data_IF_421000999074
#
_entry.id   IF_421000999074
#
_cell.length_a   1.000
_cell.length_b   1.000
_cell.length_c   1.000
_cell.angle_alpha   90.00
_cell.angle_beta   90.00
_cell.angle_gamma   90.00
#
_symmetry.space_group_name_H-M   'P 1'
#
loop_
_entity.id
_entity.type
_entity.pdbx_description
1 polymer ?
#
# COMPACT_ATOMS: atom_id res chain seq x y z
N UNK A 1 14.38 -4.43 -18.71
CA UNK A 1 13.72 -2.73 -18.92
C UNK A 1 12.95 -2.45 -18.34
N UNK A 2 12.98 -1.13 -17.65
CA UNK A 2 12.51 -0.37 -16.77
C UNK A 2 11.17 -0.45 -16.99
N UNK A 3 10.10 -0.62 -15.84
CA UNK A 3 8.88 -0.33 -15.95
C UNK A 3 8.23 1.28 -16.28
N UNK A 4 7.84 1.34 -17.07
CA UNK A 4 7.14 3.36 -17.35
C UNK A 4 6.00 3.13 -16.57
N UNK A 5 6.21 3.61 -15.06
CA UNK A 5 5.03 3.84 -14.43
C UNK A 5 4.24 5.53 -14.98
N UNK A 6 4.02 5.80 -15.93
CA UNK A 6 3.69 6.65 -16.56
C UNK A 6 2.63 6.60 -17.62
N UNK A 7 2.74 4.85 -18.01
CA UNK A 7 1.78 4.54 -18.61
C UNK A 7 1.00 3.82 -17.41
N UNK A 8 0.02 3.89 -17.05
CA UNK A 8 -1.02 3.58 -15.65
C UNK A 8 -2.36 3.48 -16.53
N UNK A 9 -2.92 2.24 -16.87
CA UNK A 9 -4.59 2.39 -16.74
C UNK A 9 -5.63 1.46 -15.99
N UNK A 10 -6.26 2.12 -15.75
CA UNK A 10 -7.21 1.60 -14.72
C UNK A 10 -8.29 0.57 -14.70
N UNK A 11 -8.50 -0.91 -14.67
CA UNK A 11 -8.62 -2.02 -14.96
C UNK A 11 -9.64 -2.23 -14.09
N UNK A 12 -10.35 -2.33 -13.07
CA UNK A 12 -11.20 -2.68 -12.27
C UNK A 12 -11.25 -2.48 -10.91
N UNK A 13 -12.16 -2.64 -10.78
CA UNK A 13 -12.50 -2.90 -8.55
C UNK A 13 -12.74 -4.00 -8.34
N UNK A 14 -12.71 -4.67 -7.78
CA UNK A 14 -13.05 -5.97 -7.23
C UNK A 14 -13.75 -5.83 -6.04
N UNK A 15 -14.69 -6.26 -5.86
CA UNK A 15 -15.66 -6.00 -4.78
C UNK A 15 -16.14 -7.66 -3.85
N UNK A 16 -15.46 -8.70 -4.73
CA UNK A 16 -16.15 -10.00 -4.01
C UNK A 16 -14.51 -10.97 -4.90
N UNK A 17 -14.15 -12.20 -4.65
CA UNK A 17 -13.44 -13.09 -4.71
C UNK A 17 -13.21 -12.89 -6.90
N UNK A 18 -14.33 -13.40 -6.69
CA UNK A 18 -14.57 -14.06 -8.27
C UNK A 18 -13.62 -12.49 -9.45
N UNK A 19 -13.61 -11.71 -8.80
CA UNK A 19 -13.24 -10.76 -8.94
C UNK A 19 -11.72 -9.67 -9.79
N UNK A 20 -11.16 -11.07 -8.29
CA UNK A 20 -9.33 -10.83 -8.70
C UNK A 20 -9.11 -11.43 -9.77
N UNK A 21 -8.37 -10.56 -10.36
CA UNK A 21 -7.15 -10.46 -11.47
C UNK A 21 -6.40 -11.69 -10.99
N UNK A 22 -5.88 -12.46 -11.83
CA UNK A 22 -5.04 -13.99 -12.17
C UNK A 22 -4.82 -14.65 -13.09
N UNK A 23 -4.01 -13.13 -14.10
CA UNK A 23 -3.77 -13.62 -15.83
C UNK A 23 -2.25 -13.98 -15.29
N UNK A 24 -1.44 -14.11 -14.14
CA UNK A 24 -0.04 -14.12 -13.79
C UNK A 24 0.76 -12.77 -13.93
N UNK A 25 0.16 -11.82 -14.03
CA UNK A 25 1.19 -10.73 -14.24
C UNK A 25 1.88 -10.66 -12.30
N UNK A 26 3.14 -9.93 -12.17
CA UNK A 26 2.99 -9.61 -10.58
C UNK A 26 1.97 -8.35 -10.37
N UNK A 27 1.72 -8.48 -8.88
CA UNK A 27 0.52 -7.07 -7.97
C UNK A 27 1.31 -7.09 -7.45
N UNK A 28 1.82 -5.17 -6.87
CA UNK A 28 1.96 -4.73 -6.16
C UNK A 28 0.93 -4.17 -5.56
N UNK A 29 0.62 -4.76 -4.46
CA UNK A 29 -0.55 -4.60 -3.55
C UNK A 29 -0.02 -3.33 -2.48
N UNK A 30 -1.15 -2.49 -2.57
CA UNK A 30 -0.77 -1.13 -1.12
C UNK A 30 -1.71 -1.29 0.01
N UNK A 31 -1.59 -1.59 1.11
CA UNK A 31 -2.31 -1.43 1.97
C UNK A 31 -1.99 -0.03 2.75
N UNK A 32 -3.18 0.71 3.79
CA UNK A 32 -2.62 1.25 4.89
C UNK A 32 -4.09 1.94 5.13
N UNK A 33 -4.14 2.35 6.85
CA UNK A 33 -4.82 3.21 7.08
C UNK A 33 -5.59 4.45 6.58
N UNK A 34 -7.03 4.49 6.75
CA UNK A 34 -7.64 5.63 6.12
C UNK A 34 -6.43 6.58 6.81
N UNK A 35 -6.66 7.87 5.41
CA UNK A 35 -6.45 9.44 6.13
C UNK A 35 -5.05 9.21 6.13
N UNK A 36 -3.77 7.96 6.06
CA UNK A 36 -2.31 8.14 5.68
C UNK A 36 -2.04 8.50 4.74
N UNK A 37 -2.79 8.80 3.59
CA UNK A 37 -2.12 9.05 2.06
C UNK A 37 -1.89 8.06 1.33
N UNK A 38 -1.77 6.97 1.37
CA UNK A 38 -2.04 5.91 0.36
C UNK A 38 -2.63 6.26 -1.14
N UNK A 39 -3.91 6.64 -1.00
CA UNK A 39 -3.94 7.45 -2.75
C UNK A 39 -2.87 8.51 -3.22
N UNK A 40 -2.64 9.41 -2.52
CA UNK A 40 -1.77 10.01 -2.68
C UNK A 40 -0.08 9.71 -2.98
N UNK A 41 0.01 8.25 -2.28
CA UNK A 41 1.43 7.67 -2.47
C UNK A 41 1.57 7.12 -3.90
N UNK A 42 0.28 6.24 -3.93
CA UNK A 42 -0.01 5.86 -5.54
C UNK A 42 -0.59 7.00 -6.44
N UNK A 43 -0.80 8.16 -6.32
CA UNK A 43 -0.91 9.36 -7.61
C UNK A 43 0.80 9.44 -7.46
N UNK A 44 1.65 9.81 -6.89
CA UNK A 44 2.77 10.43 -6.61
C UNK A 44 3.91 9.45 -7.52
N UNK A 45 3.68 7.76 -7.04
CA UNK A 45 4.10 7.02 -8.38
C UNK A 45 3.94 6.89 -9.11
N UNK A 46 2.78 6.95 -9.59
CA UNK A 46 2.58 7.14 -11.34
C UNK A 46 2.52 8.56 -11.73
N UNK A 47 2.91 9.30 -11.23
CA UNK A 47 2.64 10.90 -11.80
C UNK A 47 1.26 11.21 -12.44
N UNK A 48 0.68 10.72 -11.89
CA UNK A 48 -1.00 11.27 -11.53
C UNK A 48 -1.80 12.04 -10.94
N UNK A 49 -2.60 13.14 -11.13
CA UNK A 49 -3.58 13.67 -10.48
C UNK A 49 -4.64 12.89 -10.13
N UNK A 50 -5.03 12.85 -8.59
CA UNK A 50 -6.63 11.92 -8.74
C UNK A 50 -6.91 11.14 -9.44
N UNK A 51 -5.97 10.27 -9.50
CA UNK A 51 -6.16 9.10 -10.42
C UNK A 51 -6.14 7.59 -9.55
N UNK A 52 -5.62 7.41 -8.75
CA UNK A 52 -6.12 6.78 -7.52
C UNK A 52 -6.93 7.55 -6.49
N UNK A 53 -8.31 7.52 -6.08
CA UNK A 53 -9.35 9.05 -5.73
C UNK A 53 -8.45 9.36 -4.82
N UNK A 54 -8.46 10.61 -3.99
CA UNK A 54 -8.10 11.40 -2.96
C UNK A 54 -9.14 11.48 -2.28
N UNK A 55 -9.32 11.48 -1.55
CA UNK A 55 -10.54 11.98 -0.39
C UNK A 55 -12.17 11.50 -0.71
N UNK A 56 -11.70 10.05 -1.57
CA UNK A 56 -13.32 9.45 -1.40
C UNK A 56 -13.89 9.35 0.12
N UNK A 57 -15.12 9.73 0.12
CA UNK A 57 -15.88 9.66 1.45
C UNK A 57 -15.75 8.55 1.90
N UNK A 58 -14.80 8.65 3.06
CA UNK A 58 -14.82 7.52 4.03
C UNK A 58 -15.83 6.47 4.20
N UNK A 59 -15.64 5.05 4.04
CA UNK A 59 -16.63 4.13 4.34
C UNK A 59 -17.24 3.64 3.11
N UNK A 60 -16.98 4.17 2.05
CA UNK A 60 -17.63 4.13 0.76
C UNK A 60 -17.30 3.23 -0.58
N UNK A 61 -15.50 2.58 0.17
CA UNK A 61 -14.59 1.51 -0.69
C UNK A 61 -14.59 0.32 -0.03
N UNK A 62 -15.30 -0.49 -0.17
CA UNK A 62 -14.94 -2.08 -0.13
C UNK A 62 -14.29 -2.44 -1.22
N UNK A 63 -13.65 -2.06 -1.70
CA UNK A 63 -13.40 -3.02 -3.24
C UNK A 63 -11.81 -2.82 -3.51
N UNK A 64 -11.49 -3.71 -3.96
CA UNK A 64 -9.39 -3.57 -4.45
C UNK A 64 -9.81 -2.86 -5.69
N UNK A 65 -8.55 -2.05 -6.06
CA UNK A 65 -8.37 -1.61 -7.21
C UNK A 65 -7.45 -1.58 -7.90
N UNK A 66 -7.03 -2.36 -9.11
CA UNK A 66 -6.67 -2.92 -10.27
C UNK A 66 -6.28 -1.59 -11.33
N UNK A 67 -5.07 -1.66 -11.03
CA UNK A 67 -4.44 -0.14 -12.03
C UNK A 67 -2.89 -1.05 -13.03
N UNK A 68 -3.23 -1.42 -14.28
CA UNK A 68 -1.99 -1.95 -15.00
C UNK A 68 -1.31 -0.82 -15.30
N UNK A 69 0.04 -1.17 -15.13
CA UNK A 69 1.26 -0.19 -15.31
C UNK A 69 2.27 -0.71 -16.42
N UNK A 70 2.19 -0.04 -17.19
CA UNK A 70 3.13 -0.53 -18.96
C UNK A 70 3.00 -1.70 -19.59
N UNK A 71 1.58 -2.17 -18.95
CA UNK A 71 1.25 -3.78 -19.74
C UNK A 71 1.73 -4.91 -19.00
N UNK A 72 2.51 -4.71 -17.95
CA UNK A 72 3.72 -5.61 -17.12
C UNK A 72 3.16 -5.85 -15.33
N UNK A 73 2.93 -5.00 -14.81
CA UNK A 73 2.71 -5.08 -13.12
C UNK A 73 1.35 -4.12 -12.79
N UNK A 74 0.30 -5.11 -11.76
CA UNK A 74 -0.54 -4.45 -11.32
C UNK A 74 0.20 -4.31 -10.43
N UNK A 75 -0.57 -2.72 -9.84
CA UNK A 75 -0.50 -1.62 -8.80
C UNK A 75 -1.74 -2.09 -8.32
N UNK A 76 -2.09 -2.56 -6.95
CA UNK A 76 -3.32 -3.30 -6.46
C UNK A 76 -3.60 -2.20 -4.98
N UNK A 77 -4.89 -1.33 -5.42
CA UNK A 77 -5.21 -0.08 -3.92
C UNK A 77 -6.37 -1.20 -2.85
N UNK A 78 -5.63 -1.60 -2.02
CA UNK A 78 -6.59 -1.99 -1.02
C UNK A 78 -7.71 -1.18 -0.24
N UNK A 79 -8.96 -1.30 0.29
CA UNK A 79 -9.57 -0.40 1.03
C UNK A 79 -8.42 -0.33 1.98
N UNK A 80 -9.01 1.04 2.72
CA UNK A 80 -7.68 1.68 3.89
C UNK A 80 -9.17 0.80 4.85
N UNK A 81 -8.39 0.81 6.01
CA UNK A 81 -8.87 0.04 7.21
C UNK A 81 -8.85 1.49 8.36
N UNK A 82 -8.87 0.95 9.91
CA UNK A 82 -9.30 1.86 10.97
C UNK A 82 -10.09 2.36 10.89
N UNK A 83 -11.31 2.58 10.17
CA UNK A 83 -12.06 3.70 9.75
C UNK A 83 -13.67 3.22 10.84
N UNK A 84 -13.58 4.19 12.17
CA UNK A 84 -14.28 4.56 12.94
C UNK A 84 -15.86 4.45 12.83
N UNK A 85 -15.71 5.01 11.90
CA UNK A 85 -17.32 4.77 11.28
C UNK A 85 -18.26 3.99 10.19
N UNK A 86 -18.14 3.06 10.08
CA UNK A 86 -18.99 2.12 9.21
C UNK A 86 -19.63 0.96 10.00
N UNK A 87 -20.20 0.78 9.20
CA UNK A 87 -21.21 -0.18 9.81
C UNK A 87 -20.93 -1.35 10.36
N UNK A 88 -21.62 -2.19 11.12
CA UNK A 88 -20.90 -3.94 11.22
C UNK A 88 -21.28 -4.30 10.14
N UNK A 89 -21.73 -4.51 9.12
CA UNK A 89 -22.11 -5.26 8.47
C UNK A 89 -20.78 -5.05 7.08
N UNK A 90 -20.98 -3.77 6.84
CA UNK A 90 -19.55 -3.03 6.10
C UNK A 90 -18.34 -3.33 6.59
N UNK A 91 -18.02 -3.41 7.82
CA UNK A 91 -16.97 -3.92 8.08
C UNK A 91 -16.65 -6.18 8.20
N UNK A 92 -17.74 -6.12 8.37
CA UNK A 92 -17.53 -8.09 8.17
C UNK A 92 -17.77 -8.21 6.51
N UNK A 93 -18.07 -7.57 5.68
CA UNK A 93 -17.79 -7.75 4.39
C UNK A 93 -16.48 -7.26 3.70
N UNK A 94 -15.79 -6.01 4.25
CA UNK A 94 -14.31 -5.76 4.07
C UNK A 94 -13.64 -7.20 4.88
N UNK A 95 -13.77 -7.10 6.19
CA UNK A 95 -13.22 -8.39 6.38
C UNK A 95 -12.94 -9.60 5.80
N UNK A 96 -13.71 -10.52 5.13
CA UNK A 96 -14.08 -11.37 4.35
C UNK A 96 -13.62 -11.13 2.69
N UNK A 97 -13.88 -9.86 2.30
CA UNK A 97 -12.77 -9.55 1.55
C UNK A 97 -11.45 -9.64 1.34
N UNK A 98 -10.24 -8.95 2.58
CA UNK A 98 -9.52 -8.94 2.56
C UNK A 98 -8.54 -10.51 3.05
N UNK A 99 -9.31 -11.18 3.96
CA UNK A 99 -9.28 -12.61 4.30
C UNK A 99 -9.13 -13.44 3.28
N UNK A 100 -10.34 -13.28 2.14
CA UNK A 100 -10.13 -13.54 0.58
C UNK A 100 -8.57 -13.64 -0.23
N UNK A 101 -8.69 -12.44 -0.08
CA UNK A 101 -7.45 -11.64 -1.20
C UNK A 101 -6.06 -11.74 -0.35
N UNK A 102 -6.11 -11.38 0.92
CA UNK A 102 -4.36 -12.67 1.23
C UNK A 102 -4.55 -14.36 1.55
N UNK A 103 -5.39 -15.00 1.29
CA UNK A 103 -5.56 -16.44 1.23
C UNK A 103 -5.14 -17.14 0.02
N UNK A 104 -5.26 -15.90 -0.97
CA UNK A 104 -5.28 -16.32 -2.35
C UNK A 104 -3.76 -16.43 -2.99
N UNK A 105 -3.43 -18.41 -3.08
CA UNK A 105 -2.02 -18.10 -3.53
C UNK A 105 -0.91 -17.36 -4.19
N UNK A 106 -0.26 -16.94 -4.37
CA UNK A 106 0.80 -16.44 -5.45
C UNK A 106 -0.20 -14.97 -6.03
N UNK A 107 -1.21 -15.16 -5.40
CA UNK A 107 -1.84 -13.27 -5.89
C UNK A 107 -0.70 -11.95 -5.58
N UNK A 108 -0.30 -11.67 -4.48
CA UNK A 108 0.87 -10.95 -3.75
C UNK A 108 2.06 -11.20 -4.05
N UNK A 109 2.71 -10.59 -5.22
CA UNK A 109 4.19 -10.30 -5.51
C UNK A 109 4.76 -9.68 -4.31
N UNK A 110 4.09 -8.39 -4.03
CA UNK A 110 5.39 -7.60 -2.86
C UNK A 110 4.03 -6.45 -2.75
N UNK A 111 4.31 -6.96 -1.30
CA UNK A 111 3.21 -5.83 -0.38
C UNK A 111 4.00 -4.63 0.01
N UNK A 112 3.15 -3.25 0.04
CA UNK A 112 3.52 -2.09 0.00
C UNK A 112 2.41 -1.55 1.52
N UNK A 113 2.74 -1.53 2.68
CA UNK A 113 2.56 -1.22 3.70
C UNK A 113 2.69 0.49 3.53
N UNK A 114 1.91 1.70 3.99
CA UNK A 114 1.48 2.84 4.11
C UNK A 114 1.24 3.32 5.48
N UNK A 115 1.98 3.70 6.43
CA UNK A 115 2.45 4.02 7.59
C UNK A 115 2.39 5.83 7.59
N UNK A 116 1.44 6.23 8.55
CA UNK A 116 2.44 7.54 9.10
C UNK A 116 3.32 8.03 9.40
N UNK A 117 4.22 8.45 9.55
CA UNK A 117 5.51 8.65 9.69
C UNK A 117 5.68 9.82 10.94
N UNK A 118 4.48 10.43 11.52
CA UNK A 118 4.38 11.08 12.16
C UNK A 118 3.86 10.35 14.03
N UNK A 119 3.44 9.14 13.90
CA UNK A 119 2.90 8.72 14.85
C UNK A 119 3.77 7.30 14.64
N UNK A 120 3.49 6.51 15.90
CA UNK A 120 3.81 5.23 16.29
C UNK A 120 2.67 4.42 15.68
N UNK A 121 2.96 3.31 14.91
CA UNK A 121 1.83 2.27 13.83
C UNK A 121 1.12 1.72 14.75
N UNK A 122 -0.15 1.80 14.24
CA UNK A 122 -1.24 1.63 15.22
C UNK A 122 -1.35 -0.27 15.12
N UNK A 123 -2.44 -1.05 16.06
CA UNK A 123 -2.51 -2.67 15.83
C UNK A 123 -2.82 -2.88 15.01
N UNK A 124 -3.63 -1.99 13.85
CA UNK A 124 -4.39 -2.44 12.59
C UNK A 124 -3.00 -2.31 11.92
N UNK A 125 -2.03 -1.43 11.54
CA UNK A 125 -0.88 -1.46 10.81
C UNK A 125 0.09 -2.67 11.24
N UNK A 126 -0.08 -3.09 12.79
CA UNK A 126 0.65 -4.14 12.64
C UNK A 126 0.55 -5.89 12.36
N UNK A 127 -1.30 -5.35 12.21
CA UNK A 127 -1.80 -6.76 12.00
C UNK A 127 -2.24 -6.83 10.26
N UNK A 128 -2.36 -5.16 9.55
CA UNK A 128 -1.83 -5.63 7.96
C UNK A 128 -0.21 -5.58 8.17
N UNK A 129 0.35 -5.64 8.33
CA UNK A 129 2.33 -5.76 8.51
C UNK A 129 1.94 -7.67 8.32
N UNK A 130 1.97 -7.97 9.70
CA UNK A 130 2.03 -9.71 9.88
C UNK A 130 1.02 -10.59 8.28
N UNK A 131 -0.20 -9.75 8.04
CA UNK A 131 -1.04 -10.25 7.04
C UNK A 131 0.29 -10.73 5.66
N UNK A 132 0.58 -9.40 5.50
CA UNK A 132 1.44 -9.54 4.57
C UNK A 132 3.03 -10.84 4.58
N UNK A 133 3.31 -10.85 5.42
CA UNK A 133 4.08 -11.66 6.07
C UNK A 133 3.79 -13.00 5.85
N UNK A 134 2.37 -13.14 5.89
CA UNK A 134 2.01 -14.72 5.75
C UNK A 134 1.46 -14.92 4.63
N UNK A 135 1.73 -14.19 3.66
CA UNK A 135 1.75 -14.36 2.04
C UNK A 135 2.99 -15.06 1.81
N UNK A 136 4.26 -14.45 2.46
CA UNK A 136 5.53 -15.19 2.18
C UNK A 136 6.11 -13.84 0.97
N UNK A 137 5.27 -13.27 1.21
CA UNK A 137 5.76 -11.68 -0.18
C UNK A 137 7.23 -10.80 0.13
N UNK A 138 7.72 -10.42 -0.44
CA UNK A 138 8.55 -9.09 0.18
C UNK A 138 7.24 -8.15 0.93
N UNK A 139 7.93 -7.59 1.50
CA UNK A 139 7.19 -6.23 2.17
C UNK A 139 8.25 -4.92 2.21
N UNK A 140 7.61 -3.81 1.93
CA UNK A 140 7.94 -2.55 1.93
C UNK A 140 7.17 -1.48 2.92
N UNK A 141 7.71 -0.88 3.81
CA UNK A 141 6.97 -0.35 4.89
C UNK A 141 7.44 1.30 4.17
N UNK A 142 6.64 2.01 3.83
CA UNK A 142 6.68 3.43 3.52
C UNK A 142 6.08 4.67 4.88
N UNK A 143 7.07 4.93 5.12
CA UNK A 143 6.68 5.94 6.36
C UNK A 143 6.47 7.14 5.60
N UNK A 144 4.64 7.66 5.36
CA UNK A 144 4.63 9.02 4.56
C UNK A 144 4.41 9.84 5.30
N UNK A 145 4.41 11.36 4.64
CA UNK A 145 4.35 12.46 5.68
C UNK A 145 4.89 12.87 6.05
N UNK A 146 6.90 12.66 5.73
CA UNK A 146 7.99 12.92 6.08
C UNK A 146 7.89 14.80 6.19
N UNK A 147 7.73 15.59 5.33
CA UNK A 147 7.48 16.54 5.09
C UNK A 147 6.48 17.21 6.50
N UNK A 148 5.68 16.39 7.07
CA UNK A 148 5.04 17.19 8.79
C UNK A 148 6.01 17.01 9.81
N UNK A 149 7.30 16.37 9.41
CA UNK A 149 8.51 15.99 10.69
C UNK A 149 9.55 17.26 10.43
N UNK A 150 9.65 17.89 11.80
CA UNK A 150 11.31 18.37 12.25
C UNK A 150 12.26 17.23 11.53
N UNK A 151 13.56 18.01 11.64
CA UNK A 151 14.72 17.04 11.36
C UNK A 151 14.74 16.15 12.00
N UNK A 152 14.66 16.70 13.06
CA UNK A 152 15.32 16.16 14.62
C UNK A 152 13.90 14.97 15.00
N UNK A 153 12.96 15.36 14.47
CA UNK A 153 11.67 14.01 14.82
C UNK A 153 12.08 12.69 13.39
N UNK A 154 12.69 12.81 12.59
CA UNK A 154 12.87 12.17 11.70
C UNK A 154 12.95 10.45 11.87
N UNK A 155 14.34 10.49 12.38
CA UNK A 155 15.22 9.27 12.83
C UNK A 155 14.58 8.72 14.07
N UNK A 156 13.87 9.85 15.21
CA UNK A 156 13.53 8.99 15.84
C UNK A 156 11.86 8.41 15.73
N UNK A 157 11.49 8.56 14.95
CA UNK A 157 9.97 8.16 14.05
C UNK A 157 10.15 7.21 13.44
N UNK A 158 11.40 7.28 12.93
CA UNK A 158 11.29 5.94 11.79
C UNK A 158 12.05 5.08 12.78
N UNK A 159 12.78 5.20 13.79
CA UNK A 159 13.13 3.84 14.76
C UNK A 159 11.99 3.23 15.35
N UNK A 160 10.66 4.09 15.57
CA UNK A 160 9.53 3.81 16.59
C UNK A 160 8.87 2.97 15.58
N UNK A 161 9.08 3.41 14.14
CA UNK A 161 8.53 2.43 13.09
C UNK A 161 8.77 0.65 12.95
N UNK A 162 10.53 1.24 12.77
CA UNK A 162 11.20 -0.60 12.54
C UNK A 162 10.46 -1.34 14.52
N UNK A 163 10.94 -0.59 15.14
CA UNK A 163 10.65 -1.42 16.57
C UNK A 163 9.27 -1.70 16.59
N UNK A 164 8.28 -1.40 16.26
CA UNK A 164 6.54 -1.25 16.15
C UNK A 164 6.31 -2.24 15.43
N UNK A 165 6.93 -2.67 14.31
CA UNK A 165 6.39 -3.12 12.92
C UNK A 165 7.80 -4.50 13.24
N UNK A 166 8.67 -4.61 14.39
CA UNK A 166 9.44 -5.36 14.12
C UNK A 166 10.03 -5.96 12.73
N UNK A 167 10.43 -4.55 12.30
CA UNK A 167 11.57 -4.91 10.64
C UNK A 167 12.52 -5.49 11.05
N UNK A 168 13.15 -6.42 10.11
CA UNK A 168 14.09 -7.12 10.10
C UNK A 168 15.31 -6.32 9.11
N UNK A 169 16.54 -6.69 8.68
CA UNK A 169 17.56 -6.23 8.48
C UNK A 169 17.14 -6.08 6.75
N UNK A 170 16.14 -7.54 6.68
CA UNK A 170 16.07 -7.20 5.07
C UNK A 170 14.65 -6.98 4.60
N UNK A 171 13.97 -5.74 5.89
CA UNK A 171 12.67 -5.22 5.67
C UNK A 171 13.20 -4.14 4.83
N UNK A 172 12.48 -3.59 4.01
CA UNK A 172 12.52 -1.90 3.34
C UNK A 172 11.92 -1.20 4.12
N UNK A 173 12.39 -0.37 4.84
CA UNK A 173 11.20 1.24 5.38
C UNK A 173 11.68 2.21 4.33
N UNK A 174 11.01 3.05 4.04
CA UNK A 174 11.36 4.17 2.79
C UNK A 174 10.75 5.46 3.21
N UNK A 175 11.37 6.05 3.97
CA UNK A 175 10.96 7.47 4.43
C UNK A 175 10.45 8.28 2.81
N UNK A 176 8.97 8.65 3.09
CA UNK A 176 8.32 9.05 2.32
C UNK A 176 7.24 10.26 2.18
N UNK A 177 7.43 11.59 1.22
CA UNK A 177 6.88 12.04 1.03
C UNK A 177 5.53 12.71 0.10
N UNK A 178 4.34 12.09 -0.10
CA UNK A 178 3.69 12.07 -1.14
C UNK A 178 3.35 13.87 -1.55
N UNK A 179 3.41 14.71 -1.21
CA UNK A 179 3.58 16.14 -1.06
C UNK A 179 4.74 16.52 -1.85
N UNK A 180 5.99 16.25 -1.37
CA UNK A 180 6.88 16.60 -1.79
C UNK A 180 7.68 16.31 -2.80
N UNK A 181 7.30 14.55 -2.87
CA UNK A 181 7.82 13.62 -3.95
C UNK A 181 9.33 12.81 -3.22
N UNK A 182 9.33 13.15 -2.14
CA UNK A 182 10.40 12.74 -1.29
C UNK A 182 10.25 11.20 -1.15
N UNK A 183 11.70 10.38 -1.79
CA UNK A 183 11.56 8.82 -1.12
C UNK A 183 10.43 8.26 -2.32
N UNK A 184 10.32 9.05 -3.74
CA UNK A 184 9.88 8.50 -4.74
C UNK A 184 10.67 7.56 -5.40
N UNK A 185 11.58 8.19 -5.94
CA UNK A 185 12.99 7.06 -6.66
C UNK A 185 13.26 5.75 -5.76
N UNK A 186 13.48 5.95 -4.39
CA UNK A 186 13.76 5.26 -3.70
C UNK A 186 12.48 3.53 -3.64
N UNK A 187 11.55 4.60 -3.42
CA UNK A 187 10.34 3.12 -3.53
C UNK A 187 10.39 2.72 -5.03
N UNK A 188 10.53 3.35 -5.93
CA UNK A 188 10.34 2.80 -7.54
C UNK A 188 11.35 1.74 -7.65
N UNK A 189 12.66 1.93 -7.05
CA UNK A 189 13.69 1.06 -6.78
C UNK A 189 13.66 -0.25 -6.37
N UNK A 190 12.92 0.04 -4.89
CA UNK A 190 13.14 -1.45 -4.15
C UNK A 190 11.93 -1.72 -4.95
N UNK A 191 10.81 -1.32 -5.12
CA UNK A 191 9.35 -1.93 -5.81
C UNK A 191 10.30 -3.01 -7.17
N UNK A 192 11.18 -2.38 -7.91
CA UNK A 192 11.85 -2.85 -9.13
C UNK A 192 12.70 -4.03 -8.95
N UNK A 193 13.79 -3.91 -7.82
CA UNK A 193 14.05 -4.99 -7.32
C UNK A 193 14.02 -5.91 -6.65
N UNK A 194 12.95 -5.99 -5.80
CA UNK A 194 11.76 -7.11 -5.23
C UNK A 194 11.30 -7.84 -6.13
N UNK A 195 10.64 -7.80 -7.79
CA UNK A 195 10.63 -7.47 -8.38
C UNK A 195 11.57 -8.26 -9.48
N UNK A 196 12.52 -8.25 -9.39
CA UNK A 196 13.20 -8.61 -10.90
C UNK A 196 12.78 -8.03 -12.08
N UNK A 197 12.58 -6.72 -12.12
CA UNK A 197 12.47 -6.11 -12.96
C UNK A 197 13.13 -4.74 -13.23
#
# INVERSE_FOLDING_TARGET
MAINYNKAEFIRSAVRPEAFIRDGRPQVTCAGRSNVGKSSVINRLLNRKNFARVGATPGKTTQVNYFLIDNRVYLTDLPGYGYAKVSKEERDRWGRLMESYFQEPGLISLGVLIVDARHKPTADDVTMFQWFRGTGCPVVVVANKLDKLKKSEIEPNLQLIRDTLELEEQDCLVPFSAEKGTGKNELLSAISQRLGV
#
